data_IF_041083295089
#
_entry.id   IF_041083295089
#
_cell.length_a   1.000
_cell.length_b   1.000
_cell.length_c   1.000
_cell.angle_alpha   90.00
_cell.angle_beta   90.00
_cell.angle_gamma   90.00
#
_symmetry.space_group_name_H-M   'P 1'
#
loop_
_entity.id
_entity.type
_entity.pdbx_description
1 polymer ?
#
# COMPACT_ATOMS: atom_id res chain seq x y z
N UNK A 1 -9.79 7.61 18.82
CA UNK A 1 -8.17 6.96 18.91
C UNK A 1 -7.33 7.63 17.14
N UNK A 2 -8.30 6.77 16.22
CA UNK A 2 -7.71 7.30 14.72
C UNK A 2 -8.16 8.56 14.21
N UNK A 3 -8.89 9.60 15.02
CA UNK A 3 -8.88 10.95 15.29
C UNK A 3 -7.79 11.37 15.29
N UNK A 4 -7.32 11.27 16.61
CA UNK A 4 -6.18 11.68 17.72
C UNK A 4 -4.69 11.82 16.83
N UNK A 5 -4.92 10.64 16.10
CA UNK A 5 -3.69 10.15 15.05
C UNK A 5 -3.89 11.00 13.75
N UNK A 6 -4.79 11.28 13.24
CA UNK A 6 -5.07 12.20 11.99
C UNK A 6 -4.81 13.62 12.61
N UNK A 7 -5.74 14.15 13.90
CA UNK A 7 -5.55 15.68 14.52
C UNK A 7 -3.86 15.91 14.72
N UNK A 8 -3.01 14.78 15.02
CA UNK A 8 -1.51 14.93 15.34
C UNK A 8 -0.87 14.91 14.03
N UNK A 9 -1.12 14.21 13.08
CA UNK A 9 -0.32 14.13 11.31
C UNK A 9 -0.62 15.58 11.21
N UNK A 10 -1.59 15.82 11.11
CA UNK A 10 -2.13 17.36 10.72
C UNK A 10 -1.47 18.45 11.32
N UNK A 11 -1.18 18.25 12.77
CA UNK A 11 -0.44 19.87 13.46
C UNK A 11 0.60 19.62 13.16
N UNK A 12 1.51 18.30 12.94
CA UNK A 12 2.81 17.99 12.59
C UNK A 12 3.06 18.71 11.01
N UNK A 13 1.93 18.73 10.24
CA UNK A 13 2.20 18.93 8.65
C UNK A 13 2.34 20.50 8.91
N UNK A 14 1.16 20.95 9.90
CA UNK A 14 1.13 22.42 10.05
C UNK A 14 1.89 23.51 10.69
N UNK A 15 2.55 22.67 11.51
CA UNK A 15 3.14 23.91 12.51
C UNK A 15 5.06 23.61 12.56
N UNK A 16 5.16 22.07 11.62
CA UNK A 16 6.54 21.86 11.90
C UNK A 16 7.02 21.94 10.22
N UNK A 17 8.04 22.43 9.71
CA UNK A 17 8.97 22.19 8.23
C UNK A 17 9.92 21.16 8.19
N UNK A 18 10.47 21.22 6.70
CA UNK A 18 11.82 20.24 6.84
C UNK A 18 11.12 18.31 7.24
N UNK A 19 12.42 17.83 7.81
CA UNK A 19 12.27 16.77 7.84
C UNK A 19 10.95 16.28 9.02
N UNK A 20 10.40 16.93 10.41
CA UNK A 20 9.68 16.56 10.79
C UNK A 20 8.04 16.49 10.45
N UNK A 21 8.08 17.34 8.84
CA UNK A 21 6.89 17.35 8.36
C UNK A 21 6.88 16.01 7.23
N UNK A 22 7.97 15.64 6.76
CA UNK A 22 7.53 14.36 6.20
C UNK A 22 7.54 13.02 7.13
N UNK A 23 8.29 13.05 8.39
CA UNK A 23 8.00 12.00 9.26
C UNK A 23 6.91 11.71 9.82
N UNK A 24 6.08 13.03 9.89
CA UNK A 24 5.04 13.36 10.78
C UNK A 24 3.64 11.94 10.46
N UNK A 25 3.46 11.26 9.64
CA UNK A 25 2.84 10.12 9.68
C UNK A 25 3.60 8.74 10.72
N UNK A 26 4.46 8.50 10.91
CA UNK A 26 5.41 7.92 12.24
C UNK A 26 5.35 8.32 13.38
N UNK A 27 5.38 9.83 13.07
CA UNK A 27 4.92 10.09 14.37
C UNK A 27 3.42 10.12 15.02
N UNK A 28 2.48 10.38 14.18
CA UNK A 28 1.57 10.06 14.41
C UNK A 28 0.73 8.33 15.01
N UNK A 29 1.91 7.64 14.36
CA UNK A 29 1.64 6.59 14.58
C UNK A 29 2.36 6.04 16.37
N UNK A 30 3.18 6.60 16.43
CA UNK A 30 3.83 6.54 17.50
C UNK A 30 3.19 6.81 18.31
N UNK A 31 2.75 8.18 18.32
CA UNK A 31 1.81 9.32 19.44
C UNK A 31 0.59 8.15 19.66
N UNK A 32 -0.10 7.61 18.74
CA UNK A 32 -1.43 6.75 19.08
C UNK A 32 -1.28 5.52 19.32
N UNK A 33 -0.01 5.00 18.88
CA UNK A 33 0.58 3.30 19.59
C UNK A 33 0.75 4.04 21.46
N UNK A 34 1.74 4.79 21.71
CA UNK A 34 1.55 5.36 23.09
C UNK A 34 0.28 5.64 23.76
N UNK A 35 -0.58 6.25 23.18
CA UNK A 35 -1.82 6.46 23.99
C UNK A 35 -2.16 5.32 24.28
N UNK A 36 -2.38 4.29 23.36
CA UNK A 36 -3.28 3.07 23.30
C UNK A 36 -2.36 1.94 24.07
N UNK A 37 -1.01 2.04 24.59
CA UNK A 37 -0.48 1.33 25.58
C UNK A 37 -0.80 1.78 26.62
N UNK A 38 -0.85 2.96 27.31
CA UNK A 38 -1.33 3.72 28.11
C UNK A 38 -2.75 3.39 28.45
N UNK A 39 -3.73 2.96 27.76
CA UNK A 39 -5.10 3.03 27.74
C UNK A 39 -5.14 1.38 28.52
N UNK A 40 -4.39 0.43 27.91
CA UNK A 40 -4.38 -1.03 28.12
C UNK A 40 -4.82 -1.75 26.81
N UNK A 41 -4.88 -1.31 25.82
CA UNK A 41 -5.13 -1.73 24.45
C UNK A 41 -4.25 -2.40 23.57
N UNK A 42 -3.14 -2.74 24.21
CA UNK A 42 -1.63 -3.61 23.13
C UNK A 42 -1.59 -4.53 24.22
N UNK A 43 -1.52 -5.75 23.81
CA UNK A 43 -0.89 -6.92 23.96
C UNK A 43 0.81 -7.02 23.56
N UNK A 44 1.36 -6.93 24.80
CA UNK A 44 3.01 -6.85 24.31
C UNK A 44 3.54 -8.28 24.60
N UNK A 45 2.28 -9.34 24.93
CA UNK A 45 2.83 -10.98 24.83
C UNK A 45 3.22 -11.64 23.62
N UNK A 46 2.29 -10.73 22.33
CA UNK A 46 3.14 -11.16 21.24
C UNK A 46 4.13 -11.65 20.99
N UNK A 47 4.87 -10.34 21.82
CA UNK A 47 6.19 -10.43 21.25
C UNK A 47 7.40 -11.29 22.11
N UNK A 48 7.04 -12.28 23.21
CA UNK A 48 7.43 -12.93 23.93
C UNK A 48 7.69 -14.51 22.76
N UNK A 49 8.54 -14.88 22.95
CA UNK A 49 9.15 -16.03 22.44
C UNK A 49 9.44 -15.82 20.80
N UNK A 50 9.70 -14.75 20.54
CA UNK A 50 9.95 -14.64 18.62
C UNK A 50 11.54 -14.11 18.70
N UNK A 51 12.01 -15.12 17.40
CA UNK A 51 13.27 -14.52 17.41
C UNK A 51 13.48 -13.25 17.03
N UNK A 52 15.08 -13.27 17.26
CA UNK A 52 15.61 -11.88 16.71
C UNK A 52 15.84 -11.36 14.95
N UNK A 53 15.77 -12.71 14.66
CA UNK A 53 16.14 -13.20 12.87
C UNK A 53 15.47 -14.32 12.61
N UNK A 54 14.66 -14.14 11.61
CA UNK A 54 14.18 -15.49 10.73
C UNK A 54 14.20 -15.01 9.71
N UNK A 55 14.58 -16.19 8.63
CA UNK A 55 14.16 -16.02 7.10
C UNK A 55 12.90 -16.56 6.75
N UNK A 56 12.21 -15.33 5.94
CA UNK A 56 11.18 -15.67 5.53
C UNK A 56 11.36 -16.61 3.97
N UNK A 57 10.72 -18.02 4.25
CA UNK A 57 11.22 -18.98 2.88
C UNK A 57 10.24 -18.20 2.04
N UNK A 58 10.88 -18.10 0.06
CA UNK A 58 10.09 -17.89 -0.92
C UNK A 58 9.15 -19.08 -0.83
N UNK A 59 7.99 -19.14 -1.27
CA UNK A 59 7.32 -19.68 -1.49
C UNK A 59 6.65 -20.86 -0.25
N UNK A 60 6.79 -19.36 0.32
CA UNK A 60 6.20 -20.55 1.87
C UNK A 60 4.97 -21.62 2.23
N UNK A 61 3.98 -20.62 1.50
CA UNK A 61 2.69 -21.04 1.90
C UNK A 61 2.73 -22.55 0.34
N UNK A 62 3.44 -22.15 -0.74
CA UNK A 62 3.07 -23.09 -1.60
C UNK A 62 4.05 -24.46 -1.66
N UNK A 63 4.96 -24.04 -0.57
CA UNK A 63 5.87 -25.74 -0.34
C UNK A 63 5.72 -26.20 0.90
N UNK A 64 5.05 -25.60 2.03
CA UNK A 64 5.46 -26.23 3.40
C UNK A 64 3.40 -26.14 3.35
N UNK A 65 2.69 -25.80 2.90
CA UNK A 65 1.25 -25.82 3.31
C UNK A 65 0.59 -26.37 1.70
N UNK A 66 1.07 -26.84 0.82
CA UNK A 66 0.43 -27.19 -0.52
C UNK A 66 -0.37 -27.97 -0.69
N UNK A 67 -0.07 -28.99 0.43
CA UNK A 67 -1.54 -30.20 0.27
C UNK A 67 -3.03 -29.18 1.10
N UNK A 68 -2.69 -28.15 1.83
CA UNK A 68 -3.87 -27.32 2.88
C UNK A 68 -3.78 -26.60 1.29
N UNK A 69 -3.43 -25.69 0.81
CA UNK A 69 -3.51 -25.01 -0.10
C UNK A 69 -4.30 -25.05 -1.58
N UNK A 70 -4.09 -26.33 -1.53
CA UNK A 70 -4.97 -27.67 -2.33
C UNK A 70 -6.77 -27.11 -1.96
N UNK A 71 -7.34 -27.20 -0.83
CA UNK A 71 -8.35 -26.65 -0.54
C UNK A 71 -8.86 -25.16 -0.64
N UNK A 72 -7.49 -24.26 -0.47
CA UNK A 72 -8.03 -22.91 0.22
C UNK A 72 -8.20 -22.20 -1.06
N UNK A 73 -7.31 -22.46 -1.72
CA UNK A 73 -6.98 -22.29 -3.49
C UNK A 73 -8.26 -22.52 -3.98
N UNK A 74 -9.17 -21.96 -4.35
CA UNK A 74 -10.48 -22.38 -4.63
C UNK A 74 -10.42 -21.81 -6.37
N UNK A 75 -9.97 -23.08 -6.93
CA UNK A 75 -9.35 -22.94 -8.46
C UNK A 75 -10.61 -21.78 -9.43
N UNK A 76 -11.91 -22.24 -9.46
CA UNK A 76 -12.78 -21.81 -9.43
C UNK A 76 -12.37 -20.00 -9.38
N UNK A 77 -11.72 -19.55 -8.46
CA UNK A 77 -12.05 -18.22 -8.71
C UNK A 77 -10.59 -17.61 -8.91
N UNK A 78 -9.70 -18.74 -9.84
CA UNK A 78 -8.28 -18.27 -9.95
C UNK A 78 -8.16 -17.65 -11.07
N UNK A 79 -9.20 -17.57 -12.47
CA UNK A 79 -9.23 -17.01 -13.61
C UNK A 79 -9.43 -15.61 -12.74
N UNK A 80 -10.74 -15.10 -12.31
CA UNK A 80 -10.99 -13.72 -11.73
C UNK A 80 -9.53 -13.39 -11.03
N UNK A 81 -9.08 -14.23 -9.96
CA UNK A 81 -7.83 -13.58 -9.70
C UNK A 81 -6.93 -12.98 -10.13
N UNK A 82 -6.23 -13.78 -11.61
CA UNK A 82 -5.50 -13.59 -12.38
C UNK A 82 -5.92 -12.01 -13.24
N UNK A 83 -7.18 -11.85 -13.85
CA UNK A 83 -7.40 -10.73 -14.14
C UNK A 83 -7.31 -9.67 -13.07
N UNK A 84 -7.92 -9.92 -12.03
CA UNK A 84 -8.19 -8.73 -10.97
C UNK A 84 -6.67 -7.93 -10.82
N UNK A 85 -5.62 -9.22 -10.77
CA UNK A 85 -3.92 -8.96 -10.57
C UNK A 85 -3.65 -7.76 -11.48
N UNK A 86 -4.11 -8.03 -12.70
CA UNK A 86 -3.47 -8.05 -14.28
C UNK A 86 -4.20 -6.19 -14.27
N UNK A 87 -5.60 -6.34 -13.66
CA UNK A 87 -6.20 -4.72 -13.58
C UNK A 87 -5.28 -4.11 -11.99
N UNK A 88 -4.54 -4.72 -11.09
CA UNK A 88 -4.03 -4.36 -10.23
C UNK A 88 -2.53 -3.28 -11.25
N UNK A 89 -2.19 -4.65 -11.90
CA UNK A 89 -0.97 -4.12 -12.35
C UNK A 89 -1.17 -2.76 -13.38
N UNK A 90 -2.36 -2.78 -13.90
CA UNK A 90 -2.42 -1.72 -14.49
C UNK A 90 -2.44 -0.36 -14.04
N UNK A 91 -2.79 -0.37 -12.31
CA UNK A 91 -2.79 0.62 -11.84
C UNK A 91 -1.25 0.85 -11.29
N UNK A 92 -0.58 -0.12 -10.88
CA UNK A 92 0.90 0.33 -10.21
C UNK A 92 1.66 0.83 -11.59
N UNK A 93 1.40 0.40 -12.91
CA UNK A 93 2.06 1.21 -14.10
C UNK A 93 2.03 2.75 -13.76
N UNK A 94 0.41 2.67 -13.81
CA UNK A 94 -0.40 4.48 -13.75
C UNK A 94 0.24 5.01 -12.84
N UNK A 95 0.03 4.87 -11.56
CA UNK A 95 1.08 5.44 -10.22
C UNK A 95 2.57 5.08 -10.34
N UNK A 96 3.38 4.34 -10.60
CA UNK A 96 4.79 4.45 -10.87
C UNK A 96 4.81 5.98 -11.94
N UNK A 97 4.08 5.86 -12.97
CA UNK A 97 4.35 7.26 -14.30
C UNK A 97 4.09 8.04 -13.52
N UNK A 98 3.16 8.32 -12.91
CA UNK A 98 3.26 9.72 -12.32
C UNK A 98 4.77 10.12 -11.24
N UNK A 99 4.84 8.89 -10.68
CA UNK A 99 6.06 8.95 -9.86
C UNK A 99 7.48 9.06 -10.41
N UNK A 100 7.56 8.67 -11.73
CA UNK A 100 8.69 8.77 -12.43
C UNK A 100 8.55 10.44 -13.05
N UNK A 101 7.73 10.89 -13.50
CA UNK A 101 7.47 12.36 -14.02
C UNK A 101 7.77 13.15 -12.56
N UNK A 102 7.43 13.15 -11.87
CA UNK A 102 7.47 13.52 -10.73
C UNK A 102 8.65 13.59 -10.08
N UNK A 103 9.17 12.50 -10.17
CA UNK A 103 10.78 12.48 -9.83
C UNK A 103 11.57 13.19 -10.98
N UNK A 104 11.65 13.24 -12.37
CA UNK A 104 12.53 13.56 -12.84
C UNK A 104 12.17 14.84 -12.93
N UNK A 105 11.32 15.93 -12.47
CA UNK A 105 11.13 17.40 -12.67
C UNK A 105 12.15 17.41 -11.18
N UNK A 106 12.15 16.57 -10.12
CA UNK A 106 12.72 17.45 -9.03
C UNK A 106 13.84 17.21 -9.45
N UNK A 107 14.45 15.74 -9.62
CA UNK A 107 16.02 15.61 -10.01
C UNK A 107 16.70 16.91 -11.17
N UNK A 108 15.59 17.91 -12.12
CA UNK A 108 15.94 18.58 -13.17
C UNK A 108 16.14 18.12 -14.05
N UNK A 109 15.56 16.57 -14.22
CA UNK A 109 15.71 15.89 -16.21
C UNK A 109 14.61 16.28 -16.74
N UNK A 110 14.87 17.10 -17.57
CA UNK A 110 14.14 17.49 -18.76
C UNK A 110 13.34 16.60 -19.56
N UNK A 111 13.70 15.28 -19.77
CA UNK A 111 12.66 14.59 -20.89
C UNK A 111 13.09 12.54 -20.05
N UNK A 112 12.06 11.97 -19.65
CA UNK A 112 12.22 10.49 -19.57
C UNK A 112 12.62 9.72 -20.94
N UNK A 113 13.93 9.01 -20.92
CA UNK A 113 13.40 8.26 -22.77
C UNK A 113 12.97 7.11 -22.54
N UNK A 114 12.02 6.43 -23.39
CA UNK A 114 11.60 5.40 -23.64
C UNK A 114 11.79 4.21 -22.75
N UNK A 115 13.64 4.10 -23.16
CA UNK A 115 13.92 3.11 -22.22
C UNK A 115 14.35 3.41 -21.07
N UNK A 116 14.71 4.20 -20.52
CA UNK A 116 14.53 4.38 -18.64
C UNK A 116 12.87 4.11 -18.36
N UNK A 117 12.24 4.86 -18.97
CA UNK A 117 10.80 4.14 -18.47
C UNK A 117 10.38 2.63 -18.83
N UNK A 118 10.43 1.75 -19.65
CA UNK A 118 10.58 0.74 -19.74
C UNK A 118 11.29 -0.25 -18.70
N UNK A 119 12.49 0.47 -18.66
CA UNK A 119 13.64 -0.15 -17.34
C UNK A 119 13.21 0.04 -16.19
N UNK A 120 12.03 1.10 -16.05
CA UNK A 120 11.66 1.36 -14.79
C UNK A 120 10.05 0.76 -14.39
N UNK A 121 9.19 0.33 -14.91
CA UNK A 121 8.15 -0.72 -15.42
C UNK A 121 8.63 -2.01 -15.10
N UNK A 122 9.89 -2.22 -16.23
CA UNK A 122 10.58 -3.79 -15.88
C UNK A 122 10.30 -3.68 -14.53
N UNK A 123 11.27 -2.82 -13.68
CA UNK A 123 12.00 -3.36 -12.26
C UNK A 123 10.71 -3.64 -11.12
N UNK A 124 9.30 -2.58 -11.43
CA UNK A 124 8.13 -2.30 -10.71
C UNK A 124 7.92 -3.98 -11.04
N UNK A 125 7.59 -4.28 -12.11
CA UNK A 125 7.29 -5.64 -12.36
C UNK A 125 7.68 -6.88 -11.69
N UNK A 126 9.49 -7.02 -11.42
CA UNK A 126 10.27 -7.20 -11.14
C UNK A 126 10.17 -7.53 -9.53
N UNK A 127 10.24 -6.24 -9.16
CA UNK A 127 9.94 -6.09 -7.30
C UNK A 127 8.35 -7.01 -7.03
N UNK A 128 7.86 -6.75 -8.09
CA UNK A 128 5.85 -7.70 -7.96
C UNK A 128 6.43 -9.29 -7.91
N UNK A 129 7.37 -9.82 -8.74
CA UNK A 129 7.07 -10.84 -8.76
C UNK A 129 8.31 -11.32 -7.79
N UNK A 130 9.31 -10.82 -7.22
CA UNK A 130 9.84 -11.04 -6.22
C UNK A 130 9.27 -11.45 -4.92
N UNK A 131 8.44 -9.83 -4.80
CA UNK A 131 7.39 -9.79 -3.51
C UNK A 131 7.03 -11.08 -3.47
N UNK A 132 5.93 -10.97 -4.64
CA UNK A 132 4.90 -12.53 -4.59
C UNK A 132 5.41 -13.38 -4.41
N UNK A 133 6.70 -13.64 -4.22
CA UNK A 133 7.35 -14.87 -4.29
C UNK A 133 7.54 -15.12 -2.51
N UNK A 134 7.78 -13.99 -1.75
CA UNK A 134 7.77 -13.86 -0.65
C UNK A 134 6.30 -13.88 0.12
N UNK A 135 5.01 -14.02 -0.74
CA UNK A 135 3.90 -13.88 -0.27
C UNK A 135 3.30 -12.59 0.04
N UNK A 136 3.97 -11.43 -0.38
CA UNK A 136 3.58 -10.20 -0.41
C UNK A 136 2.43 -9.76 -1.94
N UNK A 137 2.37 -8.52 -1.75
CA UNK A 137 1.73 -7.55 -2.41
C UNK A 137 2.41 -7.20 -3.82
N UNK A 138 1.87 -6.86 -5.01
CA UNK A 138 2.29 -5.91 -6.16
C UNK A 138 2.88 -4.57 -5.51
N UNK A 139 4.18 -4.47 -5.82
CA UNK A 139 4.97 -3.34 -5.31
C UNK A 139 5.08 -2.10 -6.53
N UNK A 140 5.17 -0.87 -6.15
CA UNK A 140 5.14 0.48 -6.87
C UNK A 140 6.00 1.43 -6.34
N UNK A 141 6.91 2.58 -6.96
CA UNK A 141 7.68 3.53 -6.49
C UNK A 141 6.44 4.31 -5.30
N UNK A 142 7.14 4.42 -3.90
CA UNK A 142 6.11 5.33 -3.23
C UNK A 142 6.63 7.21 -3.49
N UNK A 143 5.16 7.76 -3.70
CA UNK A 143 5.53 9.10 -3.90
C UNK A 143 5.83 10.10 -2.87
N UNK A 144 4.95 9.71 -1.70
CA UNK A 144 5.75 10.22 -0.51
C UNK A 144 7.35 10.73 -0.26
N UNK A 145 8.28 9.72 -0.70
CA UNK A 145 9.87 9.76 -1.04
C UNK A 145 10.00 11.01 -1.21
N UNK A 146 9.46 11.75 -2.60
CA UNK A 146 9.42 12.23 -3.39
C UNK A 146 9.97 14.11 -2.48
N UNK A 147 8.59 14.72 -1.74
CA UNK A 147 8.87 15.62 -0.59
C UNK A 147 10.18 15.65 -0.08
N UNK A 148 10.68 14.30 0.56
CA UNK A 148 12.58 14.44 1.11
C UNK A 148 13.22 14.78 0.46
N UNK A 149 12.92 14.16 -1.33
CA UNK A 149 14.43 14.42 -2.02
C UNK A 149 14.08 15.75 -2.47
N UNK A 150 13.11 16.36 -2.52
CA UNK A 150 12.70 18.17 -2.98
C UNK A 150 13.52 18.72 -1.98
N UNK A 151 13.36 18.21 -0.33
CA UNK A 151 13.49 18.95 0.48
C UNK A 151 15.19 18.88 0.99
N UNK A 152 15.96 17.73 1.09
CA UNK A 152 16.98 17.36 1.27
C UNK A 152 17.69 17.31 0.39
N UNK A 153 17.51 17.92 -1.00
CA UNK A 153 18.43 17.86 -3.08
C UNK A 153 19.05 16.93 -3.06
N UNK A 154 19.20 15.62 -2.39
CA UNK A 154 19.67 14.82 -2.07
C UNK A 154 19.40 13.61 -3.58
N UNK A 155 20.04 13.82 -4.72
CA UNK A 155 19.83 13.01 -6.01
C UNK A 155 20.11 11.48 -5.93
N UNK A 156 21.31 10.85 -4.74
CA UNK A 156 21.74 10.21 -4.86
C UNK A 156 20.89 8.87 -4.96
N UNK A 157 21.17 7.63 -6.00
CA UNK A 157 20.60 6.38 -5.67
C UNK A 157 20.96 5.80 -5.16
N UNK A 158 22.13 5.86 -4.00
CA UNK A 158 23.00 5.25 -2.97
C UNK A 158 22.13 5.43 -1.96
N UNK A 159 21.22 6.11 -1.65
CA UNK A 159 20.38 6.71 -0.51
C UNK A 159 19.19 5.47 -0.38
N UNK A 160 18.65 5.29 -1.46
CA UNK A 160 17.73 4.37 -1.82
C UNK A 160 18.09 2.81 -1.76
N UNK A 161 19.08 2.52 -2.21
CA UNK A 161 20.12 1.77 -2.03
C UNK A 161 19.83 0.89 -0.51
N UNK A 162 20.72 1.69 -0.02
CA UNK A 162 21.04 1.57 1.81
C UNK A 162 19.65 1.47 2.44
N UNK A 163 18.63 2.32 2.53
CA UNK A 163 17.52 2.44 2.76
C UNK A 163 16.47 1.22 2.30
N UNK A 164 17.11 0.56 1.18
CA UNK A 164 16.44 -0.34 1.12
C UNK A 164 17.34 -1.92 1.99
N UNK A 165 18.41 -1.63 1.58
CA UNK A 165 19.19 -2.66 2.64
C UNK A 165 18.65 -2.73 3.95
N UNK A 166 18.37 -1.66 4.63
CA UNK A 166 18.22 -1.46 6.13
C UNK A 166 16.81 -2.47 6.29
N UNK A 167 15.74 -2.16 5.50
CA UNK A 167 14.64 -2.71 5.14
C UNK A 167 14.34 -3.91 4.93
N UNK A 168 15.68 -4.64 4.43
CA UNK A 168 15.42 -6.26 4.13
C UNK A 168 15.74 -6.40 5.46
N UNK A 169 17.21 -6.32 6.17
CA UNK A 169 17.28 -6.39 7.67
C UNK A 169 16.22 -6.52 8.66
N UNK A 170 15.69 -5.45 8.61
CA UNK A 170 14.47 -4.84 9.43
C UNK A 170 13.37 -5.97 8.90
N UNK A 171 13.04 -6.22 7.49
CA UNK A 171 12.07 -7.72 7.48
C UNK A 171 12.51 -8.69 8.04
N UNK A 172 13.57 -8.89 8.01
CA UNK A 172 14.00 -10.37 8.34
C UNK A 172 13.77 -10.44 9.96
N UNK A 173 13.33 -9.60 10.88
CA UNK A 173 13.20 -9.45 12.13
C UNK A 173 11.79 -9.94 12.50
N UNK A 174 11.31 -11.62 12.97
CA UNK A 174 9.79 -11.58 13.29
C UNK A 174 9.66 -10.91 14.44
N UNK A 175 10.70 -10.79 15.28
CA UNK A 175 10.24 -9.60 16.58
C UNK A 175 9.43 -8.20 16.13
N UNK A 176 9.89 -7.65 15.25
CA UNK A 176 9.58 -6.23 14.50
C UNK A 176 8.36 -6.58 14.03
N UNK A 177 8.59 -7.45 13.05
CA UNK A 177 6.76 -7.79 12.52
C UNK A 177 5.57 -8.10 13.89
N UNK A 178 6.13 -8.87 14.83
CA UNK A 178 5.00 -9.16 16.10
C UNK A 178 4.40 -7.22 16.86
N UNK A 179 6.25 -6.74 16.94
CA UNK A 179 5.92 -5.20 17.32
C UNK A 179 4.25 -4.24 16.09
N UNK A 180 4.99 -4.57 15.05
CA UNK A 180 3.85 -4.21 14.13
C UNK A 180 2.19 -4.74 13.93
N UNK A 181 2.39 -5.90 14.43
CA UNK A 181 1.31 -6.36 14.70
C UNK A 181 0.41 -6.15 15.96
N UNK A 182 0.86 -5.37 16.88
CA UNK A 182 0.26 -5.56 18.12
C UNK A 182 0.31 -3.59 18.13
N UNK A 183 -0.03 -3.22 16.33
CA UNK A 183 -0.41 -1.49 16.64
C UNK A 183 -1.71 -1.91 16.49
N UNK A 184 -2.90 -1.11 17.17
CA UNK A 184 -4.14 -1.61 17.17
C UNK A 184 -4.27 -0.57 15.77
N UNK A 185 -5.68 -1.63 15.03
CA UNK A 185 -6.46 -1.70 13.40
C UNK A 185 -6.62 0.01 13.57
N UNK A 186 -7.23 0.71 14.57
CA UNK A 186 -7.29 2.12 14.02
C UNK A 186 -6.37 3.12 14.20
N UNK A 187 -5.19 3.02 15.08
CA UNK A 187 -4.03 3.88 14.67
C UNK A 187 -3.43 3.35 13.19
N UNK A 188 -3.46 2.72 12.90
CA UNK A 188 -2.87 2.70 11.22
C UNK A 188 -4.09 2.91 10.32
N UNK A 189 -5.26 2.61 10.52
CA UNK A 189 -6.11 2.94 9.84
C UNK A 189 -6.44 4.87 9.54
N UNK A 190 -6.63 5.48 11.03
CA UNK A 190 -5.55 6.83 11.03
C UNK A 190 -4.72 7.33 10.29
N UNK A 191 -3.66 6.33 10.04
CA UNK A 191 -2.22 7.14 9.46
C UNK A 191 -2.43 6.78 7.95
N UNK A 192 -3.29 5.70 7.33
CA UNK A 192 -3.42 4.92 6.33
C UNK A 192 -5.03 6.28 5.80
N UNK A 193 -5.76 6.41 6.60
CA UNK A 193 -6.38 7.73 5.72
C UNK A 193 -5.72 8.92 5.32
N UNK A 194 -4.83 9.37 6.00
CA UNK A 194 -3.76 10.47 5.44
C UNK A 194 -2.85 10.25 4.57
N UNK A 195 -2.72 8.96 4.29
CA UNK A 195 -1.89 8.80 3.29
C UNK A 195 -2.54 8.34 2.13
N UNK A 196 -3.90 8.02 2.14
CA UNK A 196 -4.94 7.93 0.92
C UNK A 196 -4.84 9.37 0.60
N UNK A 197 -5.50 10.51 1.57
CA UNK A 197 -5.75 12.08 1.10
C UNK A 197 -4.78 12.73 0.78
N UNK A 198 -3.52 12.42 0.87
CA UNK A 198 -2.19 12.76 0.18
C UNK A 198 -2.26 11.99 -1.42
N UNK A 199 -2.18 11.07 -1.33
CA UNK A 199 -2.47 10.92 -3.13
C UNK A 199 -2.84 11.01 -3.77
N UNK A 200 -4.59 11.50 -3.02
CA UNK A 200 -5.39 12.26 -3.92
C UNK A 200 -4.57 13.13 -4.18
N UNK A 201 -4.57 14.32 -2.98
CA UNK A 201 -3.69 15.47 -3.24
C UNK A 201 -3.03 15.57 -4.73
N UNK A 202 -2.01 14.42 -4.86
CA UNK A 202 -0.92 14.76 -5.42
C UNK A 202 -1.39 14.15 -7.05
N UNK A 203 -2.52 13.08 -6.73
CA UNK A 203 -3.34 13.59 -8.42
C UNK A 203 -3.80 14.47 -8.81
N UNK A 204 -4.29 15.20 -7.86
CA UNK A 204 -5.16 16.86 -7.92
C UNK A 204 -3.96 17.38 -8.81
N UNK A 205 -2.37 17.56 -8.28
CA UNK A 205 -1.07 17.99 -8.63
C UNK A 205 -0.87 17.53 -10.40
N UNK A 206 -1.36 16.33 -10.61
CA UNK A 206 -0.55 16.06 -11.47
C UNK A 206 -1.80 16.36 -12.70
N UNK A 207 -2.91 16.12 -12.62
CA UNK A 207 -3.81 16.91 -13.59
C UNK A 207 -3.95 18.47 -13.85
N UNK A 208 -3.51 19.31 -12.71
CA UNK A 208 -3.25 20.69 -12.84
C UNK A 208 -2.16 20.96 -14.03
N UNK A 209 -1.46 19.94 -14.64
CA UNK A 209 -0.73 19.88 -15.96
C UNK A 209 -1.48 19.92 -17.16
N UNK A 210 -2.74 19.40 -16.85
CA UNK A 210 -3.36 19.03 -18.22
C UNK A 210 -4.47 20.13 -18.19
N UNK A 211 -4.38 20.64 -20.02
CA UNK A 211 -4.93 21.71 -20.65
C UNK A 211 -6.61 21.25 -20.45
N UNK A 212 -7.43 21.66 -19.66
CA UNK A 212 -8.83 21.41 -19.73
C UNK A 212 -9.58 22.57 -20.73
N UNK A 213 -9.11 23.86 -21.11
CA UNK A 213 -9.84 25.18 -21.16
C UNK A 213 -9.75 24.59 -22.83
N UNK A 214 -8.86 24.53 -23.55
CA UNK A 214 -8.44 24.28 -24.93
C UNK A 214 -9.31 22.61 -26.02
N UNK A 215 -8.88 22.03 -25.06
CA UNK A 215 -9.35 20.42 -25.34
C UNK A 215 -10.83 20.03 -23.92
N UNK A 216 -11.63 20.40 -24.88
CA UNK A 216 -13.03 19.38 -23.72
C UNK A 216 -12.99 18.11 -23.99
N UNK A 217 -12.17 17.30 -24.54
CA UNK A 217 -12.58 16.00 -24.51
C UNK A 217 -11.24 15.52 -23.19
N UNK A 218 -9.96 16.47 -22.96
CA UNK A 218 -9.28 16.22 -21.53
C UNK A 218 -10.45 15.57 -20.27
N UNK A 219 -11.39 16.88 -20.21
CA UNK A 219 -12.43 17.11 -18.68
C UNK A 219 -13.33 15.86 -18.82
N UNK A 220 -13.64 15.27 -20.16
CA UNK A 220 -14.57 14.38 -20.08
C UNK A 220 -13.71 13.21 -19.57
N UNK A 221 -13.05 12.89 -20.07
CA UNK A 221 -11.81 11.58 -19.50
C UNK A 221 -12.35 12.10 -18.10
N UNK A 222 -11.49 13.28 -17.72
CA UNK A 222 -11.26 13.00 -15.92
C UNK A 222 -12.89 12.76 -15.59
N UNK A 223 -13.77 13.17 -16.00
CA UNK A 223 -15.36 13.25 -15.31
C UNK A 223 -15.68 11.68 -15.39
N UNK A 224 -16.03 10.99 -16.52
CA UNK A 224 -15.78 9.23 -16.70
C UNK A 224 -14.76 8.64 -15.38
N UNK A 225 -13.99 9.09 -15.74
CA UNK A 225 -12.81 7.75 -14.61
C UNK A 225 -13.27 8.49 -13.16
N UNK A 226 -13.65 9.40 -13.13
CA UNK A 226 -14.46 10.00 -10.92
C UNK A 226 -15.55 9.50 -11.41
N UNK A 227 -16.67 9.77 -12.09
CA UNK A 227 -17.76 8.41 -12.29
C UNK A 227 -17.54 7.05 -12.36
N UNK A 228 -16.85 6.40 -12.73
CA UNK A 228 -16.54 5.02 -12.61
C UNK A 228 -16.00 4.68 -11.15
N UNK A 229 -14.82 5.74 -10.51
CA UNK A 229 -14.28 5.13 -9.51
C UNK A 229 -15.44 5.13 -8.28
N UNK A 230 -16.41 6.20 -8.54
CA UNK A 230 -17.49 6.49 -7.40
C UNK A 230 -18.82 4.88 -7.71
N UNK A 231 -18.75 4.57 -8.92
CA UNK A 231 -19.62 3.85 -9.54
C UNK A 231 -20.03 2.27 -7.87
N UNK A 232 -19.08 1.94 -7.13
CA UNK A 232 -19.06 1.02 -5.85
C UNK A 232 -19.77 1.55 -4.91
N UNK A 233 -20.08 3.04 -4.81
CA UNK A 233 -20.07 3.93 -3.57
C UNK A 233 -21.48 3.86 -4.08
N UNK A 234 -22.43 4.09 -5.29
CA UNK A 234 -23.26 4.62 -5.58
C UNK A 234 -24.29 3.05 -6.62
N UNK A 235 -23.18 2.41 -6.67
CA UNK A 235 -23.47 0.44 -7.82
C UNK A 235 -24.88 0.49 -6.98
N UNK A 236 -25.59 0.43 -5.85
CA UNK A 236 -27.23 0.00 -5.86
C UNK A 236 -28.22 0.59 -6.21
N UNK A 237 -27.62 2.15 -6.54
CA UNK A 237 -28.70 2.90 -7.21
C UNK A 237 -29.09 2.57 -8.65
N UNK A 238 -28.11 2.22 -9.57
CA UNK A 238 -27.46 2.44 -10.72
C UNK A 238 -27.40 1.33 -11.29
N UNK A 239 -27.03 0.15 -10.78
CA UNK A 239 -26.50 -1.12 -11.70
C UNK A 239 -27.28 -2.62 -10.96
N UNK A 240 -27.86 -2.87 -12.02
CA UNK A 240 -28.83 -4.47 -11.32
C UNK A 240 -27.59 -5.24 -10.68
N UNK A 241 -27.94 -5.81 -9.46
CA UNK A 241 -27.48 -5.97 -8.67
C UNK A 241 -26.45 -7.32 -8.68
N UNK A 242 -26.87 -8.16 -9.78
CA UNK A 242 -25.88 -9.53 -10.23
C UNK A 242 -24.74 -8.42 -10.66
N UNK A 243 -24.71 -7.22 -11.70
CA UNK A 243 -23.55 -6.89 -11.95
C UNK A 243 -22.48 -6.25 -10.99
N UNK A 244 -23.15 -5.40 -10.09
CA UNK A 244 -22.73 -5.24 -8.85
C UNK A 244 -21.74 -6.22 -8.04
N UNK A 245 -22.71 -7.44 -7.56
CA UNK A 245 -21.96 -8.33 -7.12
C UNK A 245 -20.56 -9.02 -7.81
N UNK A 246 -20.46 -8.82 -9.19
CA UNK A 246 -19.32 -8.68 -9.94
C UNK A 246 -18.47 -8.08 -9.62
N UNK A 247 -18.84 -6.55 -9.86
CA UNK A 247 -17.61 -5.51 -9.66
C UNK A 247 -17.03 -5.65 -7.94
N UNK A 248 -17.74 -6.04 -6.98
CA UNK A 248 -17.76 -6.03 -5.91
C UNK A 248 -16.84 -7.46 -5.78
N UNK A 249 -17.04 -8.38 -6.08
CA UNK A 249 -15.69 -9.62 -6.76
C UNK A 249 -14.70 -9.38 -7.00
N UNK A 250 -14.62 -8.78 -8.01
CA UNK A 250 -13.38 -8.30 -8.49
C UNK A 250 -12.56 -7.06 -8.40
N UNK A 251 -13.16 -6.19 -7.67
CA UNK A 251 -12.66 -4.81 -7.50
C UNK A 251 -12.36 -4.61 -5.87
N UNK A 252 -13.39 -5.28 -5.26
CA UNK A 252 -13.80 -4.95 -4.02
C UNK A 252 -13.31 -6.00 -3.02
N UNK A 253 -13.61 -7.19 -3.35
CA UNK A 253 -12.56 -8.32 -2.75
C UNK A 253 -10.81 -8.70 -2.38
N UNK A 254 -10.38 -8.41 -3.52
CA UNK A 254 -9.02 -8.23 -3.57
C UNK A 254 -8.65 -7.02 -2.95
N UNK A 255 -9.36 -5.80 -2.94
CA UNK A 255 -8.69 -4.58 -2.84
C UNK A 255 -8.67 -4.32 -0.99
N UNK A 256 -9.81 -4.13 -0.72
CA UNK A 256 -10.49 -4.49 0.35
C UNK A 256 -10.71 -5.52 1.34
N UNK A 257 -10.92 -6.83 0.60
CA UNK A 257 -10.39 -7.75 1.13
C UNK A 257 -8.74 -8.22 2.17
N UNK A 258 -8.22 -7.55 1.13
CA UNK A 258 -6.70 -7.13 1.54
C UNK A 258 -6.04 -6.61 2.28
N UNK A 259 -7.11 -5.16 2.61
CA UNK A 259 -6.90 -4.41 3.91
C UNK A 259 -7.27 -5.09 5.10
N UNK A 260 -8.92 -5.59 4.40
CA UNK A 260 -9.21 -6.70 5.93
C UNK A 260 -8.70 -7.41 6.14
N UNK A 261 -7.59 -7.89 5.70
CA UNK A 261 -7.07 -8.82 6.06
C UNK A 261 -5.99 -8.64 7.04
N UNK A 262 -5.26 -7.55 6.61
CA UNK A 262 -4.78 -6.86 7.62
C UNK A 262 -4.95 -5.99 9.36
N UNK A 263 -6.23 -6.25 9.14
CA UNK A 263 -7.13 -5.35 9.78
C UNK A 263 -8.22 -6.27 10.58
N UNK A 264 -8.31 -7.32 10.13
CA UNK A 264 -9.17 -8.15 10.86
C UNK A 264 -8.81 -9.03 11.71
N UNK A 265 -7.38 -10.15 11.36
CA UNK A 265 -6.75 -11.33 11.36
C UNK A 265 -7.85 -12.17 11.17
N UNK A 266 -8.64 -12.11 10.01
CA UNK A 266 -9.45 -13.17 9.46
C UNK A 266 -9.41 -13.71 8.36
N UNK A 267 -7.88 -14.36 8.82
CA UNK A 267 -8.06 -16.00 8.04
C UNK A 267 -8.23 -16.39 9.23
N UNK A 268 -9.45 -16.60 9.02
CA UNK A 268 -10.44 -17.61 10.34
C UNK A 268 -9.43 -18.95 10.21
N UNK A 269 -8.41 -18.82 11.01
CA UNK A 269 -7.28 -19.51 11.40
C UNK A 269 -7.95 -20.82 12.29
N UNK A 270 -9.11 -20.88 12.70
CA UNK A 270 -10.07 -21.75 14.06
C UNK A 270 -9.66 -23.42 12.94
N UNK A 271 -9.47 -23.38 11.71
CA UNK A 271 -9.86 -24.80 11.39
C UNK A 271 -8.05 -25.24 11.24
N UNK A 272 -7.17 -24.25 11.24
CA UNK A 272 -5.67 -24.43 11.61
C UNK A 272 -4.90 -24.22 12.82
N UNK A 273 -5.88 -23.54 13.66
CA UNK A 273 -5.66 -23.64 15.19
C UNK A 273 -6.14 -25.41 15.79
N UNK A 274 -7.21 -25.44 14.95
CA UNK A 274 -7.46 -26.89 15.67
C UNK A 274 -7.27 -28.23 14.97
N UNK A 275 -6.04 -28.36 14.19
CA UNK A 275 -5.23 -29.28 13.90
C UNK A 275 -4.05 -29.43 14.51
N UNK A 276 -4.06 -28.65 15.76
CA UNK A 276 -2.37 -28.72 16.08
C UNK A 276 -1.16 -28.24 15.81
N UNK A 277 -1.06 -27.36 14.91
CA UNK A 277 0.23 -27.42 13.91
C UNK A 277 0.90 -26.30 14.70
N UNK A 278 0.60 -25.23 15.84
CA UNK A 278 0.95 -24.29 16.64
C UNK A 278 1.35 -24.70 17.99
#
# INVERSE_FOLDING_TARGET
>A
MAFIVILTILLFNKFFTGFLRNISVIIGIIIGYVICLLLGNVDLGIMDGRDWFGFNMPFYYFFDHGAQMAGVIQWQHLPVAIITMIIVMFTVIIDSTGTFLATADIVGKKKITQKEFARGIAADGLSSVIGGSFNSLPYTAFAENLGLIALTGVKSRWVVVTAGGILVVLGSMPKLAAFVESIPVFVIGGAAFVMFATVTGDGIRILKQVDFDKNHGNILIVSISLGMALLPLTGNLIVPSATLAATKEVVYRPFFGLLSMGANGVIDLSPILSSGIF
#
